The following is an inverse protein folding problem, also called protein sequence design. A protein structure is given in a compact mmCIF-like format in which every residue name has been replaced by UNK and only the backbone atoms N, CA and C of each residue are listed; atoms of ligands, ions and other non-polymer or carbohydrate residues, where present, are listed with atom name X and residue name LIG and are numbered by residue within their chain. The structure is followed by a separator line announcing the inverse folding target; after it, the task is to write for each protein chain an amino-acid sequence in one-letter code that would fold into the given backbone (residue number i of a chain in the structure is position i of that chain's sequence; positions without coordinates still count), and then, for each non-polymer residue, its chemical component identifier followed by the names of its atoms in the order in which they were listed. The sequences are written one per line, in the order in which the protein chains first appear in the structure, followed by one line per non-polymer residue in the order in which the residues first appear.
data_IF_090318295829
#
_entry.id   IF_090318295829
#
_cell.length_a   1.000
_cell.length_b   1.000
_cell.length_c   1.000
_cell.angle_alpha   90.00
_cell.angle_beta   90.00
_cell.angle_gamma   90.00
#
_symmetry.space_group_name_H-M   'P 1'
#
loop_
_entity.id
_entity.type
_entity.pdbx_description
1 polymer ?
#
# COMPACT_ATOMS: atom_id res chain seq x y z
N UNK A 1 -6.05 14.72 14.77
CA UNK A 1 -6.56 13.49 14.86
C UNK A 1 -6.38 12.45 15.87
N UNK A 2 -7.16 11.94 16.61
CA UNK A 2 -6.69 11.04 17.70
C UNK A 2 -5.76 9.82 17.03
N UNK A 3 -5.06 9.37 18.14
CA UNK A 3 -3.98 8.05 17.53
C UNK A 3 -4.50 7.22 17.35
N UNK A 4 -5.50 6.52 17.71
CA UNK A 4 -6.82 5.56 17.30
C UNK A 4 -7.12 5.75 16.04
N UNK A 5 -7.49 7.08 15.94
CA UNK A 5 -8.13 7.26 14.32
C UNK A 5 -6.79 6.97 13.26
N UNK A 6 -5.53 7.81 13.54
CA UNK A 6 -4.49 7.30 12.89
C UNK A 6 -4.01 5.64 12.81
N UNK A 7 -4.36 4.78 13.79
CA UNK A 7 -3.79 3.96 13.73
C UNK A 7 -4.71 3.13 12.67
N UNK A 8 -6.14 3.39 13.28
CA UNK A 8 -7.25 2.33 12.18
C UNK A 8 -7.10 2.85 10.76
N UNK A 9 -6.18 3.94 10.84
CA UNK A 9 -6.24 4.33 9.14
C UNK A 9 -5.44 3.93 8.53
N UNK A 10 -4.42 4.31 9.23
CA UNK A 10 -2.88 3.70 8.55
C UNK A 10 -3.10 2.15 8.40
N UNK A 11 -3.66 1.49 9.38
CA UNK A 11 -3.97 -0.21 9.18
C UNK A 11 -4.36 -0.48 7.52
N UNK A 12 -5.87 0.01 7.58
CA UNK A 12 -6.70 0.28 6.64
C UNK A 12 -5.59 0.54 5.07
N UNK A 13 -5.60 1.53 5.10
CA UNK A 13 -4.42 2.18 4.33
C UNK A 13 -3.00 0.99 3.11
N UNK A 14 -2.64 0.74 4.73
CA UNK A 14 -1.46 -0.90 4.20
C UNK A 14 -1.85 -2.05 3.50
N UNK A 15 -3.53 -2.18 4.24
CA UNK A 15 -4.18 -3.16 3.84
C UNK A 15 -4.38 -3.32 2.13
N UNK A 16 -5.31 -1.96 2.15
CA UNK A 16 -5.17 -1.47 0.80
C UNK A 16 -4.29 -1.21 -0.26
N UNK A 17 -3.39 -0.63 -0.07
CA UNK A 17 -1.85 -0.74 -0.77
C UNK A 17 -1.32 -1.51 -0.86
N UNK A 18 -2.05 -2.80 -0.36
CA UNK A 18 -1.07 -4.82 -0.53
C UNK A 18 -2.01 -5.31 -1.29
N UNK A 19 -3.23 -4.93 -1.15
CA UNK A 19 -4.31 -5.44 -2.26
C UNK A 19 -4.01 -4.73 -3.61
N UNK A 20 -4.16 -3.46 -3.87
CA UNK A 20 -4.15 -3.08 -4.73
C UNK A 20 -2.47 -2.95 -5.24
N UNK A 21 -1.41 -3.78 -5.04
CA UNK A 21 -0.21 -3.87 -5.40
C UNK A 21 -0.43 -5.14 -5.82
N UNK A 22 -0.93 -6.68 -5.19
CA UNK A 22 -1.11 -7.64 -5.66
C UNK A 22 -2.00 -7.71 -6.80
N UNK A 23 -2.96 -6.81 -7.24
CA UNK A 23 -3.70 -6.76 -8.43
C UNK A 23 -3.03 -5.88 -9.32
N UNK A 24 -1.72 -5.26 -9.20
CA UNK A 24 -1.31 -4.92 -10.29
C UNK A 24 -0.05 -5.87 -10.44
N UNK A 25 0.51 -6.20 -9.62
CA UNK A 25 1.31 -7.95 -10.13
C UNK A 25 0.51 -8.94 -11.03
N UNK A 26 -0.65 -8.59 -10.21
CA UNK A 26 -1.47 -9.99 -11.23
C UNK A 26 -1.98 -9.81 -12.56
N UNK A 27 -2.22 -8.24 -12.54
CA UNK A 27 -2.35 -7.37 -13.79
C UNK A 27 -0.75 -7.60 -15.18
N UNK A 28 0.11 -7.38 -14.30
CA UNK A 28 1.45 -6.94 -15.14
C UNK A 28 2.06 -8.56 -15.86
N UNK A 29 1.90 -9.67 -14.97
CA UNK A 29 2.63 -11.04 -15.11
C UNK A 29 1.15 -11.96 -15.19
N UNK A 30 -0.18 -12.03 -15.06
CA UNK A 30 -0.86 -12.86 -15.12
C UNK A 30 -1.84 -12.77 -16.18
N UNK A 31 -1.29 -11.40 -16.94
CA UNK A 31 -2.44 -10.70 -18.10
C UNK A 31 -1.56 -10.25 -19.38
N UNK A 32 -0.40 -10.23 -19.45
CA UNK A 32 0.66 -10.04 -19.61
C UNK A 32 0.43 -9.93 -21.50
N UNK A 33 -0.27 -11.21 -22.02
CA UNK A 33 -0.69 -11.16 -23.30
C UNK A 33 -1.85 -10.65 -23.88
N UNK A 34 -2.87 -10.06 -22.43
CA UNK A 34 -4.09 -9.65 -23.21
C UNK A 34 -4.29 -8.15 -22.77
N UNK A 35 -2.61 -7.68 -22.31
CA UNK A 35 -2.90 -6.03 -21.78
C UNK A 35 -1.95 -5.39 -23.38
N UNK A 36 -2.29 -4.19 -23.65
CA UNK A 36 -1.19 -3.43 -24.37
C UNK A 36 -0.06 -3.22 -23.40
N UNK A 37 1.21 -2.73 -24.22
CA UNK A 37 2.43 -2.56 -23.50
C UNK A 37 2.58 -1.41 -22.51
N UNK A 38 1.59 -0.78 -22.70
CA UNK A 38 1.28 0.94 -22.26
C UNK A 38 0.28 0.04 -21.01
N UNK A 39 -0.40 -0.64 -20.65
CA UNK A 39 -0.87 -0.71 -19.72
C UNK A 39 -0.14 -1.70 -18.75
N UNK A 40 0.97 -2.28 -19.10
CA UNK A 40 1.42 -3.15 -18.05
C UNK A 40 2.56 -2.10 -17.74
N UNK A 41 3.14 -1.27 -18.59
CA UNK A 41 3.96 -0.18 -18.19
C UNK A 41 3.57 0.57 -17.11
N UNK A 42 1.85 0.97 -17.08
CA UNK A 42 1.60 1.24 -16.10
C UNK A 42 1.47 0.56 -14.68
N UNK A 43 1.01 -1.05 -14.90
CA UNK A 43 0.17 -1.50 -13.86
C UNK A 43 2.48 -1.72 -12.90
N UNK A 44 3.33 -1.83 -13.71
CA UNK A 44 4.10 -2.04 -13.24
C UNK A 44 5.05 -0.54 -12.62
N UNK A 45 4.86 0.62 -12.93
CA UNK A 45 4.45 2.16 -11.77
C UNK A 45 4.03 1.86 -10.80
N UNK A 46 2.49 1.52 -11.14
CA UNK A 46 1.28 1.08 -9.64
C UNK A 46 2.17 0.26 -8.77
N UNK A 47 2.93 -0.58 -9.11
CA UNK A 47 3.47 -1.48 -8.46
C UNK A 47 4.38 -0.38 -7.24
N UNK A 48 5.55 0.21 -8.14
CA UNK A 48 6.40 1.33 -7.00
C UNK A 48 5.61 1.81 -6.93
N UNK A 49 4.68 2.71 -6.88
CA UNK A 49 3.84 3.68 -6.24
C UNK A 49 3.08 3.22 -4.94
N UNK A 50 2.08 2.19 -5.25
CA UNK A 50 1.38 1.31 -4.25
C UNK A 50 2.34 0.74 -2.78
N UNK A 51 3.77 0.38 -3.51
CA UNK A 51 5.14 0.14 -2.19
C UNK A 51 5.41 1.31 -1.35
N UNK A 52 5.40 2.30 -2.35
CA UNK A 52 5.79 3.16 -1.78
C UNK A 52 4.45 4.07 -0.68
N UNK A 53 3.29 4.00 -1.09
CA UNK A 53 2.53 4.10 0.02
C UNK A 53 2.39 3.30 1.05
N UNK A 54 2.32 2.21 0.55
CA UNK A 54 2.11 0.92 1.97
C UNK A 54 3.56 1.26 3.03
N UNK A 55 4.74 1.77 2.65
CA UNK A 55 5.78 2.15 3.43
C UNK A 55 5.10 3.25 4.16
N UNK A 56 4.20 4.27 3.59
CA UNK A 56 4.28 5.57 4.36
C UNK A 56 2.94 4.99 5.37
N UNK A 57 1.67 4.40 4.95
CA UNK A 57 1.63 4.17 5.66
C UNK A 57 1.49 3.12 7.29
N UNK A 58 2.44 2.56 7.26
CA UNK A 58 3.29 1.89 7.85
C UNK A 58 4.24 2.94 8.86
N UNK A 59 5.24 3.86 8.62
CA UNK A 59 5.49 4.80 9.47
C UNK A 59 4.34 5.62 10.01
N UNK A 60 3.31 5.79 9.48
CA UNK A 60 2.07 6.31 10.28
C UNK A 60 1.81 5.52 10.69
N UNK A 61 1.94 4.16 11.27
CA UNK A 61 0.94 3.75 11.88
C UNK A 61 2.07 3.32 13.27
N UNK A 62 3.28 3.40 12.78
CA UNK A 62 4.45 3.49 13.73
C UNK A 62 4.34 4.88 14.94
N UNK A 63 4.29 6.37 14.31
CA UNK A 63 3.63 7.31 15.03
C UNK A 63 2.54 7.29 15.61
N UNK A 64 1.56 6.66 14.98
CA UNK A 64 -0.17 6.53 15.99
C UNK A 64 0.37 5.39 17.15
N UNK A 65 0.90 4.34 17.22
CA UNK A 65 1.49 3.28 18.08
C UNK A 65 2.61 4.52 19.42
N UNK A 66 3.60 5.33 18.64
CA UNK A 66 3.99 5.79 19.23
C UNK A 66 3.25 6.80 20.27
N UNK A 67 2.22 7.57 19.71
CA UNK A 67 0.86 8.59 20.62
C UNK A 67 0.17 7.84 21.32
N UNK A 68 0.26 6.94 21.18
CA UNK A 68 -0.69 5.75 21.89
C UNK A 68 0.27 5.66 23.42
N UNK A 69 0.99 5.31 23.13
CA UNK A 69 1.80 4.68 24.42
C UNK A 69 2.23 2.77 23.77
N UNK A 70 1.78 2.86 22.81
CA UNK A 70 2.29 1.43 22.64
C UNK A 70 3.44 1.01 21.78
N UNK A 71 3.97 -0.37 21.90
CA UNK A 71 5.60 -0.88 21.26
C UNK A 71 5.15 -0.77 19.82
N UNK A 72 6.34 -0.15 19.30
CA UNK A 72 6.67 0.26 17.62
C UNK A 72 6.77 -1.38 16.77
N UNK A 73 5.94 -1.92 16.32
CA UNK A 73 5.35 -3.09 15.94
C UNK A 73 5.27 -2.43 14.03
#
# INVERSE_FOLDING_TARGET
MSGETLLKWSNASMLFFLLAFGAAVYGAWGLETELPLMAITLLHVAQIVTAGLFKLAYVLRLVAQSQLGRELR
#
